data_IF_794544966982
#
_entry.id   IF_794544966982
#
_cell.length_a   1.000
_cell.length_b   1.000
_cell.length_c   1.000
_cell.angle_alpha   90.00
_cell.angle_beta   90.00
_cell.angle_gamma   90.00
#
_symmetry.space_group_name_H-M   'P 1'
#
loop_
_entity.id
_entity.type
_entity.pdbx_description
1 polymer ?
#
# COMPACT_ATOMS: atom_id res chain seq x y z
N UNK A 1 -8.28 -13.34 19.08
CA UNK A 1 -6.82 -12.58 19.25
C UNK A 1 -7.44 -11.71 18.41
N UNK A 2 -7.54 -10.55 18.62
CA UNK A 2 -7.97 -9.18 17.83
C UNK A 2 -6.41 -8.94 16.33
N UNK A 3 -7.40 -8.55 15.42
CA UNK A 3 -6.69 -7.78 14.16
C UNK A 3 -6.52 -6.72 14.18
N UNK A 4 -5.49 -6.57 13.10
CA UNK A 4 -5.16 -5.51 12.70
C UNK A 4 -4.89 -5.92 10.99
N UNK A 5 -5.36 -5.25 10.39
CA UNK A 5 -4.86 -5.65 9.11
C UNK A 5 -4.16 -4.56 8.24
N UNK A 6 -3.27 -4.74 7.80
CA UNK A 6 -2.51 -4.29 6.53
C UNK A 6 -2.01 -4.39 5.53
N UNK A 7 -2.85 -3.41 4.81
CA UNK A 7 -2.88 -3.30 2.78
C UNK A 7 -2.23 -2.14 2.39
N UNK A 8 -1.40 -2.55 1.33
CA UNK A 8 -0.89 -2.12 0.45
C UNK A 8 0.10 -2.82 -1.08
N UNK A 9 0.89 -1.90 -1.15
CA UNK A 9 2.13 -2.68 -2.25
C UNK A 9 3.29 -3.54 -1.63
N UNK A 10 4.46 -3.10 -2.54
CA UNK A 10 5.44 -3.75 -2.35
C UNK A 10 5.95 -3.22 -1.26
N UNK A 11 5.88 -1.20 -0.81
CA UNK A 11 6.24 -0.75 0.82
C UNK A 11 5.39 -1.25 1.69
N UNK A 12 4.07 -1.92 1.43
CA UNK A 12 3.40 -2.49 2.96
C UNK A 12 4.16 -4.53 2.76
N UNK A 13 4.51 -5.10 2.00
CA UNK A 13 5.06 -6.47 2.08
C UNK A 13 5.75 -6.66 0.81
N UNK A 14 7.31 -6.66 1.59
CA UNK A 14 8.58 -6.69 0.49
C UNK A 14 9.09 -8.11 0.85
N UNK A 15 10.79 -8.32 0.22
CA UNK A 15 11.55 -9.18 0.16
C UNK A 15 12.76 -8.83 1.94
N UNK A 16 11.98 -7.72 2.38
CA UNK A 16 12.69 -7.12 3.61
C UNK A 16 11.37 -6.93 4.75
N UNK A 17 11.39 -6.46 6.18
CA UNK A 17 10.56 -6.02 6.60
C UNK A 17 9.99 -4.50 6.07
N UNK A 18 9.01 -4.58 5.91
CA UNK A 18 8.30 -2.87 5.80
C UNK A 18 7.64 -2.72 7.38
N UNK A 19 7.26 -1.43 7.27
CA UNK A 19 6.33 -0.70 8.15
C UNK A 19 5.51 -1.36 8.85
N UNK A 20 4.68 -2.75 8.09
CA UNK A 20 3.39 -3.63 8.65
C UNK A 20 4.53 -4.29 9.34
N UNK A 21 5.22 -5.02 9.65
CA UNK A 21 5.79 -5.90 10.93
C UNK A 21 6.47 -5.03 11.77
N UNK A 22 6.40 -3.54 12.14
CA UNK A 22 6.97 -2.93 12.82
C UNK A 22 5.55 -2.47 13.81
N UNK A 23 4.51 -2.70 12.94
CA UNK A 23 3.17 -2.28 13.93
C UNK A 23 3.08 -3.06 15.19
N UNK A 24 3.22 -4.16 15.22
CA UNK A 24 3.53 -5.34 16.28
C UNK A 24 3.72 -5.17 17.43
N UNK A 25 5.29 -3.69 17.59
CA UNK A 25 5.80 -3.25 18.77
C UNK A 25 5.15 -2.29 19.15
N UNK A 26 4.32 -1.52 18.60
CA UNK A 26 3.23 -0.69 18.81
C UNK A 26 1.94 -1.25 19.52
N UNK A 27 1.63 -2.34 18.68
CA UNK A 27 -0.05 -2.88 19.51
C UNK A 27 0.05 -4.65 19.77
N UNK A 28 0.94 -4.14 20.97
CA UNK A 28 1.19 -5.67 21.19
C UNK A 28 0.24 -6.82 21.22
N UNK A 29 -0.78 -6.30 21.41
CA UNK A 29 -2.64 -7.04 22.30
C UNK A 29 -3.45 -7.57 20.49
N UNK A 30 -2.49 -7.32 19.41
CA UNK A 30 -3.04 -7.24 18.08
C UNK A 30 -2.37 -8.14 17.71
N UNK A 31 -2.53 -9.25 16.46
CA UNK A 31 -2.33 -9.82 15.54
C UNK A 31 -2.36 -9.30 14.65
N UNK A 32 -1.28 -8.54 13.78
CA UNK A 32 -1.13 -7.69 12.82
C UNK A 32 -0.99 -8.71 11.49
N UNK A 33 -1.95 -8.43 10.69
CA UNK A 33 -2.05 -9.36 9.53
C UNK A 33 -1.67 -8.91 8.13
N UNK A 34 -0.62 -9.28 7.00
CA UNK A 34 -0.22 -8.53 6.07
C UNK A 34 -1.06 -8.85 4.61
N UNK A 35 -1.54 -8.05 4.32
CA UNK A 35 -2.35 -8.85 3.14
C UNK A 35 -1.62 -7.72 1.93
N UNK A 36 -0.94 -7.21 2.31
CA UNK A 36 -0.27 -6.73 1.09
C UNK A 36 0.25 -7.25 0.09
N UNK A 37 0.71 -6.38 -1.67
CA UNK A 37 1.31 -7.55 -2.35
C UNK A 37 2.00 -6.48 -3.49
N UNK A 38 3.07 -7.01 -3.64
CA UNK A 38 3.90 -5.87 -4.80
C UNK A 38 3.57 -6.05 -6.13
N UNK A 39 3.53 -5.09 -6.78
CA UNK A 39 2.91 -4.54 -7.86
C UNK A 39 2.06 -4.00 -8.23
N UNK A 40 1.42 -4.32 -6.98
CA UNK A 40 -0.41 -4.08 -6.79
C UNK A 40 -0.82 -2.85 -6.80
N UNK A 41 -2.03 -2.81 -7.91
CA UNK A 41 -3.01 -1.58 -8.21
C UNK A 41 -3.66 -0.73 -7.24
N UNK A 42 -4.45 0.33 -7.24
CA UNK A 42 -5.15 0.85 -6.08
C UNK A 42 -6.46 -0.04 -5.81
N UNK A 43 -6.89 -0.65 -7.14
CA UNK A 43 -8.21 -1.92 -6.79
C UNK A 43 -7.48 -2.83 -6.24
N UNK A 44 -6.74 -3.21 -6.27
CA UNK A 44 -6.36 -4.65 -5.67
C UNK A 44 -6.17 -4.45 -4.67
N UNK A 45 -5.37 -3.15 -3.81
CA UNK A 45 -5.56 -3.07 -2.50
C UNK A 45 -6.41 -2.59 -1.85
N UNK A 46 -7.94 -2.44 -2.44
CA UNK A 46 -9.05 -1.77 -1.88
C UNK A 46 -9.95 -3.34 -1.76
N UNK A 47 -9.65 -4.08 -2.65
CA UNK A 47 -10.16 -5.60 -2.58
C UNK A 47 -9.36 -6.72 -1.68
N UNK A 48 -8.21 -6.48 -1.60
CA UNK A 48 -7.17 -6.83 -0.33
C UNK A 48 -8.18 -6.49 1.18
N UNK A 49 -8.18 -5.70 1.08
CA UNK A 49 -8.93 -4.59 2.47
C UNK A 49 -10.08 -5.70 2.70
N UNK A 50 -11.33 -5.35 1.73
CA UNK A 50 -13.07 -5.95 1.32
C UNK A 50 -12.64 -7.89 1.73
N UNK A 51 -11.26 -8.49 1.13
CA UNK A 51 -11.47 -9.75 1.74
C UNK A 51 -11.27 -10.06 2.42
N UNK A 52 -9.89 -9.13 3.11
CA UNK A 52 -9.94 -9.39 4.72
C UNK A 52 -10.79 -9.52 5.59
N UNK A 53 -11.59 -8.08 5.44
CA UNK A 53 -12.29 -8.08 6.41
C UNK A 53 -13.51 -9.34 6.40
N UNK A 54 -13.74 -9.47 5.39
CA UNK A 54 -14.74 -10.80 5.72
C UNK A 54 -14.71 -12.01 5.53
N UNK A 55 -12.73 -12.47 5.08
CA UNK A 55 -12.74 -13.24 5.87
C UNK A 55 -12.36 -13.75 7.16
N UNK A 56 -11.70 -12.84 7.51
CA UNK A 56 -10.98 -12.69 9.31
C UNK A 56 -12.29 -12.31 10.07
N UNK A 57 -12.72 -13.03 11.31
CA UNK A 57 -12.88 -12.29 12.65
C UNK A 57 -11.88 -11.89 13.16
N UNK A 58 -12.97 -10.85 14.11
CA UNK A 58 -11.82 -9.97 15.26
C UNK A 58 -11.03 -8.92 14.52
N UNK A 59 -11.48 -8.31 13.27
CA UNK A 59 -10.81 -7.60 12.68
C UNK A 59 -11.33 -5.97 13.24
N UNK A 60 -10.23 -5.36 14.03
CA UNK A 60 -10.60 -4.18 14.64
C UNK A 60 -9.99 -2.87 14.20
N UNK A 61 -8.76 -3.20 13.47
CA UNK A 61 -8.18 -2.10 12.52
C UNK A 61 -7.45 -2.51 11.52
N UNK A 62 -7.84 -1.33 10.33
CA UNK A 62 -7.06 -1.20 9.11
C UNK A 62 -6.26 -0.44 9.04
N UNK A 63 -5.13 -0.54 8.33
CA UNK A 63 -4.07 0.80 7.87
C UNK A 63 -4.00 0.21 6.63
N UNK A 64 -3.75 1.05 5.49
CA UNK A 64 -3.62 1.20 4.36
C UNK A 64 -2.65 2.23 3.63
N UNK A 65 -1.25 1.40 2.91
CA UNK A 65 -0.62 2.04 1.90
C UNK A 65 -1.11 2.07 0.77
N UNK A 66 -1.77 3.26 0.09
CA UNK A 66 -1.70 3.82 -1.40
C UNK A 66 -0.92 3.73 -2.32
N UNK A 67 -0.74 3.17 -3.38
CA UNK A 67 0.21 2.97 -4.04
C UNK A 67 0.12 4.19 -5.59
N UNK A 68 0.95 4.29 -6.01
CA UNK A 68 1.23 4.61 -7.79
C UNK A 68 0.07 4.60 -8.23
N UNK A 69 -0.54 5.80 -8.75
CA UNK A 69 -2.06 5.72 -9.72
C UNK A 69 -2.26 5.13 -11.04
N UNK A 70 -1.07 4.93 -11.51
CA UNK A 70 -0.73 4.32 -13.10
C UNK A 70 -0.66 2.72 -13.12
N UNK A 71 -1.03 2.08 -11.78
CA UNK A 71 -0.91 0.42 -12.22
C UNK A 71 -2.12 0.22 -12.18
N UNK A 72 -2.16 -0.77 -12.88
CA UNK A 72 -3.72 -1.52 -13.74
C UNK A 72 -2.96 -2.89 -13.20
N UNK A 73 -4.10 -3.66 -13.11
CA UNK A 73 -4.11 -5.74 -12.91
C UNK A 73 -5.04 -6.02 -13.90
N UNK A 74 -4.67 -7.15 -14.33
CA UNK A 74 -5.18 -8.02 -15.39
C UNK A 74 -5.69 -9.40 -14.74
N UNK A 75 -7.41 -9.71 -14.67
CA UNK A 75 -7.66 -10.91 -13.76
C UNK A 75 -8.00 -11.77 -14.64
N UNK A 76 -7.80 -13.08 -14.25
CA UNK A 76 -8.44 -14.11 -15.42
C UNK A 76 -8.93 -15.32 -14.36
N UNK A 77 -9.64 -16.03 -14.51
CA UNK A 77 -11.05 -17.15 -14.28
C UNK A 77 -9.81 -18.70 -14.65
N UNK A 78 -8.47 -18.60 -14.87
CA UNK A 78 -7.59 -19.89 -15.36
C UNK A 78 -6.28 -19.50 -14.66
N UNK A 79 -5.74 -20.04 -14.32
CA UNK A 79 -4.44 -20.26 -14.34
C UNK A 79 -3.96 -20.53 -15.61
N UNK A 80 -3.44 -19.44 -16.16
CA UNK A 80 -1.98 -19.86 -16.63
C UNK A 80 -0.80 -20.43 -17.00
N UNK A 81 -0.68 -21.49 -17.07
CA UNK A 81 0.77 -22.21 -17.02
C UNK A 81 1.49 -21.74 -17.52
N UNK A 82 1.31 -21.68 -18.72
CA UNK A 82 2.59 -21.54 -19.62
C UNK A 82 3.34 -19.93 -18.66
N UNK A 83 2.90 -19.20 -18.03
CA UNK A 83 3.48 -17.87 -17.31
C UNK A 83 4.49 -18.22 -16.45
N UNK A 84 5.54 -18.03 -16.42
CA UNK A 84 7.02 -18.40 -14.98
C UNK A 84 6.09 -17.87 -13.75
N UNK A 85 5.42 -18.60 -12.71
CA UNK A 85 5.62 -18.42 -11.59
C UNK A 85 6.51 -18.15 -10.88
N UNK A 86 7.46 -17.41 -11.19
CA UNK A 86 8.54 -17.01 -10.38
C UNK A 86 8.45 -15.94 -9.20
N UNK A 87 8.37 -16.78 -7.79
CA UNK A 87 8.29 -15.84 -7.24
C UNK A 87 8.84 -14.87 -5.97
N UNK A 88 9.74 -14.48 -7.32
CA UNK A 88 10.79 -13.14 -7.53
C UNK A 88 10.15 -12.25 -8.79
N UNK A 89 9.54 -13.12 -9.43
CA UNK A 89 8.66 -11.76 -10.50
C UNK A 89 7.33 -11.62 -9.81
N UNK A 90 6.59 -10.54 -9.40
CA UNK A 90 6.20 -9.57 -8.98
C UNK A 90 5.31 -9.24 -9.56
N UNK A 91 4.41 -10.06 -11.04
CA UNK A 91 3.84 -9.93 -11.88
C UNK A 91 2.64 -10.88 -12.01
N UNK A 92 2.38 -11.95 -11.12
CA UNK A 92 0.83 -12.99 -10.77
C UNK A 92 1.07 -13.46 -9.75
N UNK A 93 0.24 -13.68 -9.24
CA UNK A 93 -0.54 -14.40 -7.73
C UNK A 93 -2.36 -15.15 -8.08
N UNK A 94 -2.42 -16.87 -7.68
CA UNK A 94 -3.75 -16.78 -7.59
C UNK A 94 -4.12 -16.41 -6.64
N UNK A 95 -5.20 -15.91 -6.01
CA UNK A 95 -5.86 -15.91 -5.12
C UNK A 95 -6.91 -16.72 -4.70
N UNK A 96 -6.67 -17.45 -3.92
CA UNK A 96 -7.67 -18.49 -3.23
C UNK A 96 -9.15 -18.51 -2.86
N UNK A 97 -9.00 -16.78 -2.23
CA UNK A 97 -10.61 -16.46 -2.00
C UNK A 97 -11.32 -16.24 -3.01
N UNK A 98 -11.13 -15.69 -4.39
CA UNK A 98 -11.46 -15.15 -5.75
C UNK A 98 -11.80 -16.03 -6.67
N UNK A 99 -10.45 -17.10 -6.49
CA UNK A 99 -10.65 -18.43 -7.93
C UNK A 99 -10.16 -17.78 -9.03
N UNK A 100 -9.16 -16.41 -8.92
CA UNK A 100 -8.61 -16.10 -9.72
C UNK A 100 -7.47 -15.81 -9.81
N UNK A 101 -6.71 -15.91 -10.78
CA UNK A 101 -5.19 -15.18 -11.13
C UNK A 101 -5.30 -13.46 -10.94
N UNK A 102 -4.67 -12.78 -10.87
CA UNK A 102 -4.96 -11.78 -10.45
C UNK A 102 -2.73 -11.52 -11.19
N UNK A 103 -2.66 -10.46 -12.40
CA UNK A 103 -1.44 -9.90 -12.80
C UNK A 103 -1.50 -8.62 -12.47
N UNK A 104 -0.11 -8.42 -11.72
CA UNK A 104 0.26 -7.13 -10.84
C UNK A 104 0.58 -6.00 -11.67
N UNK A 105 1.04 -4.50 -12.11
CA UNK A 105 1.80 -3.78 -12.60
C UNK A 105 1.25 -3.77 -13.72
N UNK A 106 0.26 -4.64 -14.12
CA UNK A 106 0.11 -4.40 -15.74
C UNK A 106 -0.13 -5.48 -16.65
N UNK A 107 -0.38 -5.43 -17.75
CA UNK A 107 -0.38 -6.66 -18.62
C UNK A 107 0.86 -7.55 -18.81
N UNK A 108 0.97 -8.77 -18.79
CA UNK A 108 2.09 -9.83 -18.74
C UNK A 108 2.41 -9.95 -19.76
N UNK A 109 1.71 -10.05 -20.85
CA UNK A 109 2.74 -9.65 -22.44
C UNK A 109 3.08 -8.36 -22.65
N UNK A 110 3.94 -7.88 -23.41
CA UNK A 110 4.59 -7.04 -23.09
C UNK A 110 4.19 -6.13 -24.42
N UNK A 111 3.54 -6.58 -25.45
CA UNK A 111 2.89 -5.90 -27.19
C UNK A 111 1.34 -5.23 -26.35
N UNK A 112 0.63 -6.11 -25.57
CA UNK A 112 -0.75 -6.09 -24.66
C UNK A 112 -0.71 -5.14 -23.85
N UNK A 113 0.61 -4.59 -23.07
CA UNK A 113 0.71 -3.78 -21.91
C UNK A 113 1.06 -2.82 -22.57
N UNK A 114 2.03 -2.30 -23.79
CA UNK A 114 2.32 -1.25 -24.62
C UNK A 114 1.15 -1.00 -25.23
N UNK A 115 0.11 -1.62 -25.82
CA UNK A 115 -0.79 -1.27 -26.32
C UNK A 115 -1.84 -0.50 -25.38
N UNK A 116 -2.16 -1.19 -24.01
CA UNK A 116 -2.85 -0.74 -23.38
C UNK A 116 -2.55 0.89 -22.69
N UNK A 117 -1.28 1.16 -22.37
CA UNK A 117 -0.73 1.92 -21.70
C UNK A 117 -0.38 3.11 -23.35
N UNK A 118 -0.27 2.74 -24.52
CA UNK A 118 -0.56 4.29 -25.75
C UNK A 118 -2.12 4.76 -26.29
N UNK A 119 -3.20 3.34 -26.10
CA UNK A 119 -4.39 3.72 -26.31
C UNK A 119 -5.55 3.96 -25.03
N UNK A 120 -5.21 3.46 -23.79
CA UNK A 120 -6.34 3.66 -22.80
C UNK A 120 -5.89 3.97 -21.30
N UNK A 121 -4.69 4.10 -20.83
CA UNK A 121 -4.11 4.85 -19.80
C UNK A 121 -4.44 6.23 -19.96
N UNK A 122 -5.13 6.45 -18.76
CA UNK A 122 -5.12 8.04 -18.68
C UNK A 122 -5.27 8.65 -17.37
N UNK A 123 -3.94 8.85 -17.17
CA UNK A 123 -3.51 9.86 -15.85
C UNK A 123 -4.50 10.44 -14.94
N UNK A 124 -5.94 11.42 -15.59
CA UNK A 124 -7.24 11.86 -15.03
C UNK A 124 -7.49 10.91 -14.45
N UNK A 125 -7.92 9.90 -15.64
CA UNK A 125 -8.74 8.68 -14.92
C UNK A 125 -7.99 7.74 -13.94
N UNK A 126 -7.07 7.69 -13.62
CA UNK A 126 -5.95 6.80 -12.78
C UNK A 126 -6.07 7.60 -11.33
N UNK A 127 -6.22 9.39 -11.21
CA UNK A 127 -6.69 9.93 -10.23
C UNK A 127 -8.43 9.41 -10.06
N UNK A 128 -9.39 9.73 -10.47
CA UNK A 128 -10.68 9.24 -10.10
C UNK A 128 -10.57 8.36 -9.73
N UNK A 129 -10.18 6.77 -10.14
CA UNK A 129 -10.16 5.64 -9.43
C UNK A 129 -9.28 5.31 -8.62
N UNK A 130 -8.68 5.80 -7.74
CA UNK A 130 -7.85 5.80 -6.77
C UNK A 130 -8.82 7.37 -5.42
N UNK A 131 -9.54 8.21 -5.57
CA UNK A 131 -10.35 8.63 -4.81
C UNK A 131 -11.09 7.91 -4.49
N UNK A 132 -11.97 7.17 -5.68
CA UNK A 132 -12.80 6.39 -5.51
C UNK A 132 -12.60 4.92 -5.03
N UNK A 133 -11.33 4.42 -4.75
CA UNK A 133 -10.94 3.16 -4.27
C UNK A 133 -10.46 3.55 -2.77
N UNK A 134 -9.56 4.83 -2.45
CA UNK A 134 -9.93 5.32 -1.11
C UNK A 134 -11.39 5.91 -0.47
N UNK A 135 -12.73 6.55 -1.21
CA UNK A 135 -13.70 6.61 -0.81
C UNK A 135 -14.36 5.09 -0.29
N UNK A 136 -14.43 4.07 -0.88
CA UNK A 136 -14.80 2.84 -1.10
C UNK A 136 -14.38 2.31 -0.19
N UNK A 137 -13.23 2.33 0.79
CA UNK A 137 -12.43 1.68 1.31
C UNK A 137 -13.07 2.30 2.81
N UNK A 138 -12.81 3.72 2.65
CA UNK A 138 -13.78 4.39 3.84
C UNK A 138 -15.12 3.90 4.38
N UNK A 139 -15.75 4.41 3.57
CA UNK A 139 -17.42 3.71 3.66
C UNK A 139 -17.57 2.31 3.93
N UNK A 140 -16.63 1.68 3.36
CA UNK A 140 -16.71 -0.06 3.95
C UNK A 140 -16.73 -0.17 5.09
N UNK A 141 -15.27 0.28 5.64
CA UNK A 141 -14.53 0.13 6.91
C UNK A 141 -15.72 0.74 7.91
N UNK A 142 -16.08 2.35 7.75
CA UNK A 142 -16.93 2.99 8.30
C UNK A 142 -18.14 2.03 8.87
N UNK A 143 -18.66 1.35 7.85
CA UNK A 143 -20.21 0.63 7.93
C UNK A 143 -19.75 -1.01 8.79
N UNK A 144 -18.92 -1.11 8.96
CA UNK A 144 -18.17 -2.15 9.50
C UNK A 144 -17.86 -1.57 10.84
N UNK A 145 -17.59 -0.45 11.61
CA UNK A 145 -17.33 0.22 12.67
C UNK A 145 -15.58 -0.80 12.74
N UNK A 146 -15.11 -0.49 11.93
CA UNK A 146 -13.36 -0.75 11.62
C UNK A 146 -12.84 0.77 11.84
N UNK A 147 -11.83 0.58 12.71
CA UNK A 147 -11.03 1.54 12.93
C UNK A 147 -9.87 1.54 11.62
N UNK A 148 -9.51 2.74 11.29
CA UNK A 148 -8.53 2.96 10.43
C UNK A 148 -8.13 4.07 10.08
N UNK A 149 -6.76 3.74 9.43
CA UNK A 149 -5.86 5.18 9.09
C UNK A 149 -5.10 4.42 7.90
N UNK A 150 -4.85 5.81 6.65
CA UNK A 150 -4.86 6.00 5.66
C UNK A 150 -3.75 6.32 5.53
N UNK A 151 -2.63 6.03 4.25
CA UNK A 151 -1.34 6.69 4.17
C UNK A 151 -1.24 6.62 2.64
N UNK A 152 0.22 7.20 2.37
CA UNK A 152 0.75 7.12 0.84
C UNK A 152 2.41 7.25 1.21
N UNK A 153 2.57 6.10 -0.33
CA UNK A 153 4.40 6.05 -0.34
C UNK A 153 4.74 7.59 -0.43
N UNK A 154 3.85 7.54 -1.55
CA UNK A 154 4.60 9.16 -2.12
C UNK A 154 3.80 10.45 -2.00
N UNK A 155 3.93 11.60 -1.98
CA UNK A 155 3.03 12.95 -1.99
C UNK A 155 2.51 13.19 -3.17
N UNK A 156 2.88 12.58 -4.41
CA UNK A 156 2.68 12.68 -5.64
C UNK A 156 1.24 11.36 -6.28
N UNK A 157 0.89 10.48 -5.25
CA UNK A 157 -0.26 9.70 -5.12
C UNK A 157 -1.78 9.96 -4.86
N UNK A 158 -1.66 11.05 -4.78
CA UNK A 158 -3.21 12.00 -4.35
C UNK A 158 -2.77 13.44 -4.85
N UNK A 159 -3.51 13.56 -5.58
CA UNK A 159 -3.21 15.31 -6.02
C UNK A 159 -4.39 15.54 -5.07
N UNK A 160 -3.68 16.92 -4.37
CA UNK A 160 -4.58 17.18 -2.99
C UNK A 160 -4.89 18.86 -3.49
N UNK A 161 -3.77 19.76 -4.68
CA UNK A 161 -4.21 20.82 -5.29
C UNK A 161 -5.86 20.97 -5.93
N UNK A 162 -7.10 21.26 -5.20
CA UNK A 162 -8.01 21.40 -6.10
C UNK A 162 -8.36 22.34 -6.88
N UNK A 163 -7.01 23.16 -7.11
CA UNK A 163 -7.27 24.50 -8.05
C UNK A 163 -7.50 23.53 -9.46
N UNK A 164 -6.42 22.08 -9.61
CA UNK A 164 -6.39 21.49 -10.49
C UNK A 164 -7.43 20.46 -10.63
N UNK A 165 -8.36 20.49 -9.91
CA UNK A 165 -8.80 19.17 -9.83
C UNK A 165 -10.28 20.01 -10.89
N UNK A 166 -10.73 18.96 -11.84
CA UNK A 166 -12.53 18.81 -12.14
C UNK A 166 -13.37 18.81 -11.28
N UNK A 167 -14.62 19.15 -11.01
CA UNK A 167 -15.88 18.90 -10.81
C UNK A 167 -16.15 17.90 -9.68
N UNK A 168 -15.83 16.78 -10.85
CA UNK A 168 -16.21 15.55 -10.44
C UNK A 168 -15.04 14.92 -9.57
N UNK A 169 -13.50 15.08 -9.41
CA UNK A 169 -12.45 14.82 -8.85
C UNK A 169 -13.07 15.82 -7.55
N UNK A 170 -12.92 17.04 -7.46
CA UNK A 170 -13.66 17.33 -6.15
C UNK A 170 -14.73 17.38 -5.37
N UNK A 171 -16.14 16.64 -5.82
CA UNK A 171 -17.19 15.79 -5.36
C UNK A 171 -16.67 14.67 -4.56
N UNK A 172 -15.64 13.69 -5.11
CA UNK A 172 -15.00 12.70 -4.62
C UNK A 172 -13.97 13.32 -3.41
N UNK A 173 -13.29 14.11 -4.20
CA UNK A 173 -12.35 14.31 -2.43
C UNK A 173 -12.70 15.04 -1.29
N UNK A 174 -13.87 15.76 -1.51
CA UNK A 174 -14.44 16.59 -0.38
C UNK A 174 -15.50 15.44 0.58
N UNK A 175 -15.45 14.33 -0.31
CA UNK A 175 -15.85 13.10 0.67
C UNK A 175 -14.99 12.13 1.37
N UNK A 176 -13.90 11.97 0.91
CA UNK A 176 -12.50 11.34 1.73
C UNK A 176 -12.77 12.71 3.40
N UNK A 177 -12.62 11.57 4.48
CA UNK A 177 -11.93 12.18 5.71
C UNK A 177 -10.44 12.08 5.57
N UNK A 178 -10.23 13.01 5.40
CA UNK A 178 -8.72 13.37 5.41
C UNK A 178 -8.39 13.32 6.63
N UNK A 179 -8.86 13.20 7.97
CA UNK A 179 -8.35 13.14 9.43
C UNK A 179 -8.12 11.81 9.53
N UNK A 180 -8.55 10.79 8.70
CA UNK A 180 -8.23 9.17 8.55
C UNK A 180 -6.91 9.10 8.10
N UNK A 181 -5.94 9.98 7.25
CA UNK A 181 -4.74 10.18 6.81
C UNK A 181 -3.70 10.10 7.81
N UNK A 182 -2.40 9.50 7.44
CA UNK A 182 -1.35 10.11 8.42
C UNK A 182 0.00 10.77 7.25
N UNK A 183 0.21 11.67 7.22
CA UNK A 183 1.04 12.59 6.05
C UNK A 183 2.58 12.61 6.86
N UNK A 184 3.63 12.68 6.56
CA UNK A 184 4.71 13.60 7.11
C UNK A 184 4.61 14.65 5.95
N UNK A 185 5.14 15.65 7.10
CA UNK A 185 4.67 16.89 6.92
C UNK A 185 2.68 17.23 6.56
N UNK A 186 2.62 18.20 5.45
CA UNK A 186 1.74 18.14 4.89
C UNK A 186 0.80 17.13 3.77
N UNK A 187 1.32 16.62 3.03
CA UNK A 187 1.06 15.62 2.04
C UNK A 187 2.01 14.67 1.88
N UNK A 188 3.56 14.37 2.86
CA UNK A 188 4.10 13.72 2.42
C UNK A 188 3.92 12.22 2.68
N UNK A 189 4.43 11.29 2.15
CA UNK A 189 4.02 9.75 2.30
C UNK A 189 5.89 9.38 2.95
N UNK A 190 5.95 7.90 3.16
CA UNK A 190 6.96 7.17 3.42
C UNK A 190 8.37 7.32 2.99
N UNK A 191 7.84 7.68 1.24
CA UNK A 191 9.37 8.24 0.51
C UNK A 191 10.01 9.62 0.89
N UNK A 192 8.98 10.37 0.72
CA UNK A 192 9.83 11.71 1.26
C UNK A 192 9.94 11.77 2.59
N UNK A 193 9.31 10.70 3.51
CA UNK A 193 9.80 11.08 4.93
C UNK A 193 11.64 10.56 5.03
N UNK A 194 11.44 9.37 4.55
CA UNK A 194 12.93 8.31 4.39
C UNK A 194 13.90 9.56 3.59
N UNK A 195 13.84 10.33 2.40
CA UNK A 195 14.48 11.14 1.87
C UNK A 195 14.90 12.13 2.79
N UNK A 196 14.04 13.02 3.35
CA UNK A 196 14.38 14.00 3.90
C UNK A 196 15.27 13.20 5.84
N UNK A 197 14.37 12.71 6.18
CA UNK A 197 15.25 12.02 7.48
C UNK A 197 16.44 10.99 7.68
N UNK A 198 15.98 9.75 6.91
CA UNK A 198 17.24 8.83 7.08
C UNK A 198 17.59 8.10 5.10
N UNK A 199 18.61 9.23 4.43
CA UNK A 199 18.39 8.99 2.95
C UNK A 199 19.65 8.11 2.88
N UNK A 200 20.69 7.70 4.10
CA UNK A 200 21.17 6.22 3.81
C UNK A 200 20.38 5.24 3.95
N UNK A 201 19.36 5.13 4.35
CA UNK A 201 18.63 3.89 4.25
C UNK A 201 17.38 3.55 3.58
N UNK A 202 18.37 4.47 2.41
CA UNK A 202 17.30 3.71 1.01
C UNK A 202 18.62 3.63 -0.08
N UNK A 203 17.62 1.93 -0.47
CA UNK A 203 18.13 1.37 -1.22
C UNK A 203 18.18 2.09 -2.85
N UNK A 204 18.99 2.94 -3.05
CA UNK A 204 18.86 3.49 -4.55
C UNK A 204 20.54 3.64 -4.95
N UNK A 205 20.81 3.52 -6.01
CA UNK A 205 19.45 4.07 -6.99
C UNK A 205 18.98 2.22 -7.58
N UNK A 206 19.40 1.31 -6.97
CA UNK A 206 19.05 0.19 -7.54
C UNK A 206 17.35 -0.94 -6.94
N UNK A 207 16.92 -0.02 -6.69
CA UNK A 207 15.32 -0.85 -5.94
C UNK A 207 14.29 -0.06 -5.48
N UNK A 208 15.40 1.04 -5.36
CA UNK A 208 14.30 2.34 -4.61
C UNK A 208 12.78 2.32 -3.72
N UNK A 209 12.81 1.19 -2.98
CA UNK A 209 12.60 0.84 -1.86
C UNK A 209 13.36 1.41 -0.34
N UNK A 210 12.57 1.83 0.73
CA UNK A 210 13.16 2.36 1.71
C UNK A 210 14.21 0.81 2.40
N UNK A 211 14.65 0.98 3.25
CA UNK A 211 15.30 -0.15 4.20
C UNK A 211 15.16 -0.44 5.46
N UNK A 212 14.65 -1.63 6.13
CA UNK A 212 13.84 -1.72 7.46
C UNK A 212 14.15 -0.82 8.33
N UNK A 213 15.10 -0.16 8.33
CA UNK A 213 15.56 0.93 9.52
C UNK A 213 14.63 2.11 8.94
N UNK A 214 14.41 2.69 7.84
CA UNK A 214 13.64 3.90 7.81
C UNK A 214 12.17 3.75 7.82
N UNK A 215 11.81 1.99 7.72
CA UNK A 215 10.25 1.51 7.97
C UNK A 215 9.75 1.53 9.14
N UNK A 216 10.84 1.25 10.07
CA UNK A 216 10.67 1.14 11.45
C UNK A 216 10.61 2.84 12.05
N UNK A 217 11.60 3.59 11.87
CA UNK A 217 11.18 4.70 12.28
C UNK A 217 9.93 6.03 11.36
N UNK A 218 9.66 5.74 10.66
CA UNK A 218 8.24 5.94 9.88
C UNK A 218 6.64 5.37 10.85
N UNK A 219 7.00 3.61 11.32
CA UNK A 219 5.81 3.72 12.65
C UNK A 219 5.98 4.14 13.57
N UNK A 220 7.52 4.29 14.09
CA UNK A 220 7.71 5.15 15.48
C UNK A 220 6.88 6.45 15.71
N UNK A 221 7.97 7.22 14.49
CA UNK A 221 8.08 8.37 14.28
C UNK A 221 6.74 9.77 13.62
N UNK A 222 6.20 8.59 12.81
CA UNK A 222 5.54 9.45 12.36
C UNK A 222 3.59 8.70 12.61
N UNK A 223 3.85 7.38 11.99
CA UNK A 223 1.98 6.56 12.77
C UNK A 223 1.98 6.95 13.62
N UNK A 224 2.95 6.36 14.68
CA UNK A 224 2.54 6.34 16.54
C UNK A 224 3.20 7.26 17.38
N UNK A 225 3.80 8.60 16.69
CA UNK A 225 4.64 9.62 17.21
C UNK A 225 5.12 8.73 18.65
N UNK A 226 6.13 7.88 19.02
CA UNK A 226 6.12 7.40 19.89
C UNK A 226 7.32 7.32 20.23
N UNK A 227 8.00 7.43 21.70
CA UNK A 227 8.87 6.77 22.52
C UNK A 227 9.28 5.63 22.47
N UNK A 228 8.33 4.92 22.19
CA UNK A 228 8.84 3.22 22.37
C UNK A 228 9.86 2.95 21.36
N UNK A 229 11.46 2.61 21.92
CA UNK A 229 12.39 2.28 21.12
C UNK A 229 12.05 0.41 20.67
N UNK A 230 12.48 0.19 19.88
CA UNK A 230 13.05 -1.28 19.64
C UNK A 230 14.05 -2.04 20.47
N UNK A 231 14.07 -3.42 20.87
CA UNK A 231 14.86 -3.62 21.56
C UNK A 231 16.45 -3.29 20.65
N UNK A 232 17.53 -3.02 21.25
CA UNK A 232 18.76 -2.67 20.93
C UNK A 232 19.00 -3.40 20.44
N UNK A 233 19.04 -5.17 20.40
CA UNK A 233 20.01 -5.96 19.33
C UNK A 233 19.16 -5.90 17.73
N UNK A 234 17.35 -5.70 18.29
CA UNK A 234 17.06 -5.86 16.80
C UNK A 234 17.55 -4.04 15.97
N UNK A 235 17.57 -3.24 16.62
CA UNK A 235 17.88 -1.85 16.37
C UNK A 235 18.95 -2.14 15.50
N UNK A 236 19.98 -3.01 15.94
CA UNK A 236 21.51 -2.91 15.34
C UNK A 236 21.25 -3.96 14.08
N UNK A 237 20.85 -4.98 14.50
CA UNK A 237 20.32 -5.56 12.98
C UNK A 237 19.84 -4.78 12.08
N UNK A 238 18.86 -3.95 12.08
CA UNK A 238 18.18 -2.79 11.04
C UNK A 238 18.75 -2.21 10.32
N UNK A 239 19.80 -1.69 11.23
CA UNK A 239 21.12 -0.72 11.03
C UNK A 239 22.14 -1.14 10.20
N UNK A 240 22.17 -2.79 10.47
CA UNK A 240 23.65 -3.21 9.67
C UNK A 240 22.67 -3.68 8.08
N UNK A 241 21.62 -3.98 8.28
CA UNK A 241 20.71 -4.11 6.59
C UNK A 241 21.43 -3.78 5.15
N UNK A 242 21.65 -4.14 4.72
CA UNK A 242 21.98 -4.00 3.67
C UNK A 242 21.97 -4.73 2.22
N UNK A 243 20.74 -4.98 1.65
CA UNK A 243 19.48 -5.17 1.09
C UNK A 243 20.17 -6.94 0.13
#
# INVERSE_FOLDING_TARGET
>A
MKKIITAGCSFTKYKWPTWSNFISWFEPDYNVVNVGASGSSNETIMRSVYNAVNKWSNVEKVYVMWSEPNRYEVVHNTLDLSVKKDESVTYSRWDQDFDWNTFYGGHYYNDKHEYYVRHFQNERQNDIRTLERILFTQMYLEKNNIEYKMMCYKSIIIAHNKNYMTNGQKELYNKIDWTKFIFYKEFYGLNEYTEDKWPEQFNKPHDEHPLPLAHYHWVKDVIYKSDIKCPDNEYEKLKQWKT
#
